data_IF_526496654453
#
_entry.id   IF_526496654453
#
_cell.length_a   1.000
_cell.length_b   1.000
_cell.length_c   1.000
_cell.angle_alpha   90.00
_cell.angle_beta   90.00
_cell.angle_gamma   90.00
#
_symmetry.space_group_name_H-M   'P 1'
#
loop_
_entity.id
_entity.type
_entity.pdbx_description
1 polymer ?
#
# COMPACT_ATOMS: atom_id res chain seq x y z
N UNK A 1 21.46 12.41 23.30
CA UNK A 1 19.86 11.96 23.27
C UNK A 1 19.37 13.77 22.74
N UNK A 2 19.05 13.96 21.78
CA UNK A 2 18.51 15.22 21.51
C UNK A 2 17.28 15.54 22.43
N UNK A 3 17.29 16.47 23.14
CA UNK A 3 16.30 17.10 23.95
C UNK A 3 15.35 16.94 23.18
N UNK A 4 13.89 16.54 22.94
CA UNK A 4 12.94 16.49 22.47
C UNK A 4 12.03 17.25 23.63
N UNK A 5 12.00 18.74 22.91
CA UNK A 5 11.65 19.61 23.53
C UNK A 5 9.94 20.31 23.17
N UNK A 6 9.64 19.93 21.92
CA UNK A 6 8.26 19.98 21.33
C UNK A 6 6.98 19.07 21.89
N UNK A 7 6.20 19.59 22.60
CA UNK A 7 4.84 18.28 22.62
C UNK A 7 4.40 18.12 21.00
N UNK A 8 4.06 16.54 20.88
CA UNK A 8 3.65 16.45 19.27
C UNK A 8 2.41 16.75 18.77
N UNK A 9 1.48 17.09 19.90
CA UNK A 9 0.48 17.55 20.44
C UNK A 9 0.03 19.02 19.18
N UNK A 10 1.36 19.79 18.88
CA UNK A 10 1.33 21.17 18.69
C UNK A 10 1.67 21.30 17.05
N UNK A 11 1.64 19.88 16.55
CA UNK A 11 1.62 19.66 14.71
C UNK A 11 0.17 19.38 14.07
N UNK A 12 -0.63 20.43 15.11
CA UNK A 12 -2.41 20.01 14.19
C UNK A 12 -2.67 19.77 12.99
N UNK A 13 -2.03 20.52 11.96
CA UNK A 13 -1.86 20.12 10.86
C UNK A 13 -1.86 18.57 10.48
N UNK A 14 -0.93 17.72 10.82
CA UNK A 14 -0.98 16.75 10.66
C UNK A 14 -1.84 15.95 11.47
N UNK A 15 -1.69 16.39 13.00
CA UNK A 15 -2.86 15.15 13.68
C UNK A 15 -5.00 15.42 13.00
N UNK A 16 -5.11 16.84 12.62
CA UNK A 16 -6.18 16.82 11.87
C UNK A 16 -6.07 15.60 11.18
N UNK A 17 -5.50 16.07 9.83
CA UNK A 17 -5.53 15.09 8.78
C UNK A 17 -5.34 13.70 9.37
N UNK A 18 -4.48 13.27 9.79
CA UNK A 18 -4.33 12.04 10.25
C UNK A 18 -6.01 11.40 11.00
N UNK A 19 -6.64 11.94 11.75
CA UNK A 19 -7.75 12.12 12.19
C UNK A 19 -9.18 11.75 11.31
N UNK A 20 -8.88 12.57 10.43
CA UNK A 20 -9.95 12.84 9.15
C UNK A 20 -9.68 11.32 8.44
N UNK A 21 -8.56 11.07 7.66
CA UNK A 21 -8.68 9.82 7.38
C UNK A 21 -8.32 8.34 8.06
N UNK A 22 -8.29 8.39 9.43
CA UNK A 22 -8.12 6.87 10.25
C UNK A 22 -9.61 5.96 9.93
N UNK A 23 -9.45 4.72 10.16
CA UNK A 23 -10.33 3.50 9.57
C UNK A 23 -10.76 3.87 10.78
N UNK A 24 -10.60 3.76 12.57
CA UNK A 24 -11.49 4.22 13.19
C UNK A 24 -12.12 5.08 13.44
N UNK A 25 -11.86 6.05 12.60
CA UNK A 25 -13.14 6.81 12.56
C UNK A 25 -13.83 7.29 11.40
N UNK A 26 -13.99 5.64 10.61
CA UNK A 26 -14.67 5.23 9.69
C UNK A 26 -14.14 5.95 8.25
N UNK A 27 -13.00 6.29 8.21
CA UNK A 27 -11.91 7.26 6.84
C UNK A 27 -12.78 8.21 6.75
N UNK A 28 -13.46 9.08 7.08
CA UNK A 28 -14.64 9.94 7.29
C UNK A 28 -14.22 10.95 5.60
N UNK A 29 -13.18 11.31 5.76
CA UNK A 29 -12.51 12.52 4.42
C UNK A 29 -12.14 11.44 3.36
N UNK A 30 -12.83 9.78 3.20
CA UNK A 30 -12.22 9.34 1.64
C UNK A 30 -14.02 9.37 1.56
N UNK A 31 -15.16 9.44 2.47
CA UNK A 31 -16.67 9.55 2.00
C UNK A 31 -17.31 10.57 2.23
N UNK A 32 -16.74 11.15 2.75
CA UNK A 32 -17.54 12.92 2.99
C UNK A 32 -16.87 14.09 2.54
N UNK A 33 -16.19 13.60 1.01
CA UNK A 33 -15.32 14.88 0.27
C UNK A 33 -16.34 16.66 0.36
N UNK A 34 -17.50 16.20 0.24
CA UNK A 34 -18.03 17.62 -0.23
C UNK A 34 -18.19 18.39 1.08
N UNK A 35 -18.86 17.63 2.05
CA UNK A 35 -19.38 18.27 3.42
C UNK A 35 -17.71 18.71 3.88
N UNK A 36 -16.55 18.50 3.87
CA UNK A 36 -15.19 18.77 3.85
C UNK A 36 -14.94 20.29 3.18
N UNK A 37 -15.24 20.18 1.87
CA UNK A 37 -15.28 21.56 1.10
C UNK A 37 -16.51 22.35 1.50
N UNK A 38 -17.20 22.11 1.79
CA UNK A 38 -18.49 23.01 2.39
C UNK A 38 -18.04 23.38 3.45
N UNK A 39 -17.48 22.75 4.78
CA UNK A 39 -16.51 23.21 6.04
C UNK A 39 -15.98 24.35 6.22
N UNK A 40 -14.75 23.82 4.77
CA UNK A 40 -13.82 24.53 5.12
C UNK A 40 -14.17 25.95 4.27
N UNK A 41 -14.88 25.82 3.05
CA UNK A 41 -15.24 27.35 2.75
C UNK A 41 -16.15 28.13 3.60
N UNK A 42 -16.98 27.52 4.60
CA UNK A 42 -17.60 28.25 5.35
C UNK A 42 -16.48 28.88 6.73
N UNK A 43 -15.67 27.89 7.25
CA UNK A 43 -14.53 28.27 8.57
C UNK A 43 -13.76 29.49 7.66
N UNK A 44 -13.50 29.99 6.52
CA UNK A 44 -12.46 30.71 5.84
C UNK A 44 -13.56 31.76 5.82
N UNK A 45 -14.96 31.64 5.07
CA UNK A 45 -15.74 33.17 5.30
C UNK A 45 -15.51 33.61 6.79
N UNK A 46 -15.83 32.83 7.68
CA UNK A 46 -15.95 33.64 9.42
C UNK A 46 -14.38 33.96 9.81
N UNK A 47 -12.72 33.14 9.34
CA UNK A 47 -12.10 33.92 9.58
C UNK A 47 -12.02 35.09 8.76
N UNK A 48 -12.52 35.62 7.56
CA UNK A 48 -12.12 36.54 7.18
C UNK A 48 -12.67 38.00 8.10
N UNK A 49 -13.60 37.62 8.72
CA UNK A 49 -14.42 38.98 9.64
C UNK A 49 -13.73 38.88 10.69
N UNK A 50 -13.23 39.75 10.78
CA UNK A 50 -12.36 40.89 11.57
C UNK A 50 -13.15 40.77 13.34
N UNK A 51 -14.17 40.71 12.95
CA UNK A 51 -15.30 41.37 14.14
C UNK A 51 -15.06 39.88 14.90
N UNK A 52 -14.95 38.68 14.78
CA UNK A 52 -15.46 37.74 15.48
C UNK A 52 -14.05 36.37 16.00
N UNK A 53 -13.23 37.35 16.67
CA UNK A 53 -12.01 37.04 16.82
C UNK A 53 -11.68 36.54 18.45
N UNK A 54 -13.05 36.19 19.24
CA UNK A 54 -13.35 36.52 20.26
C UNK A 54 -13.41 34.89 21.11
N UNK A 55 -13.37 34.42 22.19
CA UNK A 55 -13.65 33.07 22.50
C UNK A 55 -15.04 32.52 22.55
N UNK A 56 -15.88 33.84 22.19
CA UNK A 56 -17.72 33.29 22.23
C UNK A 56 -18.00 32.70 20.34
N UNK A 57 -16.68 32.99 19.38
CA UNK A 57 -16.56 32.93 18.14
C UNK A 57 -15.81 31.27 18.08
N UNK A 58 -14.84 31.08 19.14
CA UNK A 58 -14.13 29.88 18.69
C UNK A 58 -15.48 28.71 19.13
N UNK A 59 -15.94 29.10 20.11
CA UNK A 59 -17.05 28.19 20.43
C UNK A 59 -18.43 28.16 19.73
N UNK A 60 -18.34 29.24 18.81
CA UNK A 60 -19.49 28.81 17.97
C UNK A 60 -18.90 27.98 16.66
N UNK A 61 -17.65 27.79 16.37
CA UNK A 61 -17.16 27.43 14.82
C UNK A 61 -17.15 25.71 15.34
N UNK A 62 -16.57 25.78 16.70
CA UNK A 62 -16.86 24.41 17.72
C UNK A 62 -18.09 23.39 17.15
N UNK A 63 -19.25 24.44 17.61
CA UNK A 63 -20.65 23.74 17.05
C UNK A 63 -20.63 23.70 15.78
N UNK A 64 -20.32 24.92 15.14
CA UNK A 64 -20.61 24.38 13.54
C UNK A 64 -19.73 23.12 12.83
N UNK A 65 -18.43 23.03 13.07
CA UNK A 65 -17.49 21.97 13.00
C UNK A 65 -18.33 20.82 13.61
N UNK A 66 -18.86 20.60 14.81
CA UNK A 66 -19.78 19.44 15.45
C UNK A 66 -20.83 19.26 14.30
N UNK A 67 -21.80 19.85 14.36
CA UNK A 67 -22.68 19.69 13.24
C UNK A 67 -22.79 19.06 11.66
N UNK A 68 -21.90 20.23 11.11
CA UNK A 68 -21.93 19.78 9.83
C UNK A 68 -21.18 18.09 9.73
N UNK A 69 -19.86 18.05 10.85
CA UNK A 69 -19.39 16.52 10.38
C UNK A 69 -20.44 15.33 10.80
N UNK A 70 -21.35 15.94 12.05
CA UNK A 70 -22.34 14.44 12.26
C UNK A 70 -23.54 14.53 11.65
N UNK A 71 -23.82 15.59 10.68
CA UNK A 71 -25.36 15.35 10.39
C UNK A 71 -25.10 14.87 9.19
N UNK A 72 -23.80 14.89 8.18
CA UNK A 72 -23.46 14.26 7.28
C UNK A 72 -24.40 12.67 7.61
N UNK A 73 -24.03 12.06 8.36
CA UNK A 73 -23.84 10.90 8.36
C UNK A 73 -25.40 10.23 9.26
N UNK A 74 -25.87 9.18 8.85
CA UNK A 74 -26.74 8.65 9.30
C UNK A 74 -26.76 8.12 10.51
N UNK A 75 -27.59 8.68 11.95
CA UNK A 75 -27.62 8.73 13.31
C UNK A 75 -28.13 7.62 13.52
N UNK A 76 -29.43 6.77 13.25
CA UNK A 76 -29.25 5.53 13.27
C UNK A 76 -29.51 4.43 11.82
N UNK A 77 -29.52 3.06 12.65
CA UNK A 77 -29.54 1.92 11.61
C UNK A 77 -30.24 0.74 12.46
N UNK A 78 -30.64 0.24 11.82
CA UNK A 78 -31.65 -0.83 12.12
C UNK A 78 -32.51 -0.64 13.41
N UNK A 79 -32.86 0.52 13.73
CA UNK A 79 -33.64 1.01 15.04
C UNK A 79 -32.87 1.41 16.23
N UNK A 80 -31.43 1.07 16.05
CA UNK A 80 -30.34 1.53 16.79
C UNK A 80 -29.01 2.50 16.35
N UNK A 81 -28.34 3.01 17.30
CA UNK A 81 -27.52 4.17 16.77
C UNK A 81 -26.00 3.75 15.58
N UNK A 82 -26.10 3.75 14.87
CA UNK A 82 -25.29 2.97 13.87
C UNK A 82 -23.84 3.24 14.72
N UNK A 83 -23.03 2.55 14.23
CA UNK A 83 -21.43 2.11 14.42
C UNK A 83 -20.91 3.84 13.59
N UNK A 84 -21.04 4.27 12.29
CA UNK A 84 -20.46 5.16 11.83
C UNK A 84 -20.75 6.55 12.46
N UNK A 85 -22.25 6.43 13.10
CA UNK A 85 -22.26 7.80 13.68
C UNK A 85 -21.44 7.73 14.97
N UNK A 86 -21.27 6.61 15.63
CA UNK A 86 -20.50 6.45 17.12
C UNK A 86 -18.76 7.20 16.78
N UNK A 87 -18.43 6.57 15.27
CA UNK A 87 -17.35 6.45 15.18
C UNK A 87 -17.26 8.32 14.29
N UNK A 88 -17.95 8.98 13.92
CA UNK A 88 -17.79 10.33 13.44
C UNK A 88 -17.99 11.18 14.80
N UNK A 89 -18.50 10.57 16.20
CA UNK A 89 -18.80 11.58 16.91
C UNK A 89 -17.73 11.45 17.73
N UNK A 90 -17.18 10.22 17.90
CA UNK A 90 -15.12 10.13 18.46
C UNK A 90 -14.38 10.77 17.71
N UNK A 91 -14.59 11.08 16.34
CA UNK A 91 -13.59 12.39 15.01
C UNK A 91 -13.89 13.35 15.78
N UNK A 92 -15.38 14.03 15.52
CA UNK A 92 -15.35 15.17 16.05
C UNK A 92 -14.69 15.52 17.54
N UNK A 93 -15.03 14.72 18.25
CA UNK A 93 -14.44 15.28 19.69
C UNK A 93 -13.27 15.37 19.77
N UNK A 94 -12.62 14.37 19.08
CA UNK A 94 -10.66 14.61 19.08
C UNK A 94 -10.41 15.48 18.06
N UNK A 95 -11.14 15.86 17.19
CA UNK A 95 -11.19 17.20 16.61
C UNK A 95 -11.34 18.38 17.35
N UNK A 96 -11.94 18.42 18.27
CA UNK A 96 -12.98 19.72 19.00
C UNK A 96 -11.70 19.63 20.27
N UNK A 97 -11.07 18.44 20.73
CA UNK A 97 -9.99 18.82 21.78
C UNK A 97 -9.05 19.00 21.35
N UNK A 98 -8.72 19.14 20.31
CA UNK A 98 -7.14 20.04 19.85
C UNK A 98 -7.50 21.46 19.32
N UNK A 99 -8.82 21.60 19.13
CA UNK A 99 -9.06 23.07 19.23
C UNK A 99 -8.88 24.33 19.98
N UNK A 100 -8.04 25.19 20.26
CA UNK A 100 -8.08 25.93 21.89
C UNK A 100 -8.03 27.12 21.55
N UNK A 101 -7.81 27.68 19.88
CA UNK A 101 -7.72 29.00 19.56
C UNK A 101 -8.69 29.39 17.98
N UNK A 102 -8.63 30.20 17.30
CA UNK A 102 -9.01 30.53 16.37
C UNK A 102 -7.87 30.04 14.83
N UNK A 103 -6.75 29.93 15.78
CA UNK A 103 -5.65 29.52 14.64
C UNK A 103 -5.45 28.09 14.55
N UNK A 104 -5.93 27.30 15.48
CA UNK A 104 -6.00 25.66 15.75
C UNK A 104 -7.57 25.62 14.73
N UNK A 105 -8.33 26.77 14.74
CA UNK A 105 -9.36 26.16 13.22
C UNK A 105 -9.15 26.51 11.70
N UNK A 106 -7.99 27.31 11.58
CA UNK A 106 -7.44 27.49 10.35
C UNK A 106 -6.21 26.33 9.85
N UNK A 107 -5.72 25.81 11.15
CA UNK A 107 -5.07 24.57 10.98
C UNK A 107 -6.07 23.57 10.40
N UNK A 108 -6.61 23.44 11.31
CA UNK A 108 -8.28 22.09 11.06
C UNK A 108 -8.31 22.45 9.51
N UNK A 109 -8.41 23.73 9.21
CA UNK A 109 -9.35 24.30 7.59
C UNK A 109 -8.15 23.59 6.51
N UNK A 110 -6.96 24.45 6.82
CA UNK A 110 -5.92 23.74 5.82
C UNK A 110 -5.76 22.15 5.94
N UNK A 111 -6.18 21.44 7.25
CA UNK A 111 -6.12 20.32 7.36
C UNK A 111 -7.32 19.25 6.18
N UNK A 112 -8.05 20.21 6.43
CA UNK A 112 -9.23 19.97 5.85
C UNK A 112 -9.16 19.26 4.03
N UNK A 113 -8.86 20.98 3.63
CA UNK A 113 -8.12 21.27 2.27
C UNK A 113 -7.09 20.07 1.64
N UNK A 114 -5.81 19.80 2.60
CA UNK A 114 -4.90 18.80 2.07
C UNK A 114 -5.76 17.52 2.01
N UNK A 115 -6.25 17.49 3.13
CA UNK A 115 -6.80 15.82 2.66
C UNK A 115 -7.53 15.85 1.99
N UNK A 116 -8.27 16.78 1.53
CA UNK A 116 -9.16 16.58 0.22
C UNK A 116 -8.55 16.16 -1.11
N UNK A 117 -7.69 17.27 -1.58
CA UNK A 117 -6.74 17.54 -2.36
C UNK A 117 -6.09 16.53 -2.42
N UNK A 118 -5.47 15.88 -1.51
CA UNK A 118 -4.49 14.69 -1.36
C UNK A 118 -4.87 13.22 -1.44
N UNK A 119 -6.59 13.24 -1.13
CA UNK A 119 -7.14 12.11 -1.64
C UNK A 119 -7.80 12.18 -3.02
N UNK A 120 -8.14 13.57 -4.06
CA UNK A 120 -7.99 13.30 -5.20
C UNK A 120 -6.67 12.91 -5.86
N UNK A 121 -5.87 12.94 -5.49
CA UNK A 121 -4.49 13.54 -6.22
C UNK A 121 -4.38 11.23 -6.14
N UNK A 122 -4.52 11.21 -5.08
CA UNK A 122 -4.68 9.65 -5.37
C UNK A 122 -5.43 9.16 -5.77
N UNK A 123 -6.57 9.52 -6.37
CA UNK A 123 -7.68 8.66 -6.76
C UNK A 123 -7.43 8.45 -8.34
N UNK A 124 -6.93 10.24 -8.70
CA UNK A 124 -6.49 10.10 -10.11
C UNK A 124 -5.20 9.92 -10.86
N UNK A 125 -4.16 9.21 -9.34
CA UNK A 125 -2.86 8.65 -9.99
C UNK A 125 -3.20 7.74 -10.91
N UNK A 126 -2.38 7.14 -11.84
CA UNK A 126 -2.22 6.13 -13.15
C UNK A 126 -1.78 5.08 -11.97
N UNK A 127 -2.38 4.09 -12.17
CA UNK A 127 -2.53 2.89 -11.45
C UNK A 127 -1.18 2.24 -12.23
N UNK A 128 -0.26 1.71 -11.62
CA UNK A 128 0.44 0.38 -12.49
C UNK A 128 -0.28 -1.22 -12.28
N UNK A 129 -1.20 -0.84 -13.55
CA UNK A 129 -1.72 -2.15 -13.82
C UNK A 129 -1.14 -3.08 -14.93
N UNK A 130 -2.41 -3.76 -15.37
CA UNK A 130 -2.10 -5.20 -16.02
C UNK A 130 -1.27 -4.86 -17.09
N UNK A 131 -1.34 -3.30 -18.16
CA UNK A 131 -1.15 -3.32 -19.33
C UNK A 131 0.34 -3.31 -18.69
N UNK A 132 0.85 -2.24 -17.94
CA UNK A 132 2.11 -2.14 -18.26
C UNK A 132 3.05 -3.26 -17.46
N UNK A 133 2.46 -4.19 -16.45
CA UNK A 133 2.58 -5.57 -16.63
C UNK A 133 2.74 -6.05 -17.53
N UNK A 134 1.99 -6.27 -18.52
CA UNK A 134 2.38 -7.39 -19.33
C UNK A 134 3.14 -6.94 -20.84
N UNK A 135 3.59 -5.67 -20.71
CA UNK A 135 4.60 -4.83 -21.61
C UNK A 135 5.61 -5.29 -20.87
N UNK A 136 6.19 -5.07 -19.43
CA UNK A 136 7.56 -5.48 -19.07
C UNK A 136 7.59 -6.91 -18.93
N UNK A 137 6.79 -7.65 -18.51
CA UNK A 137 6.85 -9.05 -19.44
C UNK A 137 7.59 -9.67 -20.49
N UNK A 138 6.24 -9.11 -21.93
CA UNK A 138 6.73 -9.66 -23.03
C UNK A 138 8.30 -8.80 -23.34
N UNK A 139 8.82 -7.51 -22.75
CA UNK A 139 9.78 -7.13 -23.24
C UNK A 139 10.82 -8.17 -22.76
N UNK A 140 10.33 -8.44 -21.36
CA UNK A 140 11.76 -8.97 -20.56
C UNK A 140 12.10 -10.62 -21.08
N UNK A 141 10.60 -11.44 -21.58
CA UNK A 141 10.57 -12.61 -22.34
C UNK A 141 11.21 -12.38 -23.32
N UNK A 142 11.52 -11.96 -24.09
CA UNK A 142 11.73 -11.53 -25.50
C UNK A 142 13.47 -12.04 -25.78
N UNK A 143 13.87 -13.00 -26.42
CA UNK A 143 14.48 -13.20 -27.45
C UNK A 143 14.67 -12.42 -28.16
N UNK A 144 16.57 -12.49 -28.91
CA UNK A 144 16.73 -11.88 -30.28
C UNK A 144 15.94 -12.72 -31.33
N UNK A 145 15.55 -13.48 -31.87
CA UNK A 145 14.96 -14.45 -32.37
C UNK A 145 12.64 -13.75 -32.07
N UNK A 146 12.49 -13.12 -30.82
CA UNK A 146 11.19 -13.37 -31.04
C UNK A 146 10.14 -14.03 -30.28
N UNK A 147 11.31 -15.23 -29.66
CA UNK A 147 10.32 -16.41 -28.91
C UNK A 147 10.49 -16.00 -27.73
N UNK A 148 9.53 -16.50 -26.88
CA UNK A 148 9.32 -16.06 -25.27
C UNK A 148 10.92 -17.20 -24.94
N UNK A 149 11.52 -17.00 -23.57
CA UNK A 149 12.68 -17.54 -22.74
C UNK A 149 12.34 -17.85 -21.56
N UNK A 150 11.90 -19.17 -21.33
CA UNK A 150 11.89 -19.70 -20.19
C UNK A 150 12.73 -19.33 -18.85
N UNK A 151 13.83 -19.00 -19.31
CA UNK A 151 14.97 -18.69 -18.38
C UNK A 151 14.62 -17.17 -17.66
N UNK A 152 14.08 -16.39 -18.12
CA UNK A 152 14.05 -15.52 -18.10
C UNK A 152 12.84 -15.08 -17.48
N UNK A 153 11.93 -15.84 -17.58
CA UNK A 153 10.30 -15.78 -16.20
C UNK A 153 10.80 -15.13 -14.93
N UNK A 154 11.91 -15.28 -14.24
CA UNK A 154 12.29 -14.98 -12.90
C UNK A 154 12.43 -13.48 -12.60
N UNK A 155 13.46 -13.17 -14.20
CA UNK A 155 13.61 -11.65 -14.13
C UNK A 155 12.31 -10.53 -14.66
N UNK A 156 11.85 -11.40 -15.12
CA UNK A 156 10.12 -10.55 -15.81
C UNK A 156 9.61 -10.24 -14.36
N UNK A 157 9.49 -11.16 -13.23
CA UNK A 157 8.64 -10.77 -12.17
C UNK A 157 9.58 -9.99 -11.15
N UNK A 158 10.99 -10.17 -11.41
CA UNK A 158 11.49 -9.02 -10.80
C UNK A 158 11.63 -7.67 -11.83
N UNK A 159 11.96 -7.46 -12.49
CA UNK A 159 11.63 -6.33 -13.14
C UNK A 159 10.28 -5.58 -13.39
N UNK A 160 9.30 -6.03 -13.18
CA UNK A 160 7.59 -6.03 -12.57
C UNK A 160 8.06 -5.61 -11.86
N UNK A 161 8.03 -6.24 -10.32
CA UNK A 161 8.36 -5.20 -8.92
C UNK A 161 9.54 -4.04 -9.05
N UNK A 162 10.68 -4.45 -9.92
CA UNK A 162 11.39 -2.99 -9.54
C UNK A 162 10.80 -1.60 -10.28
N UNK A 163 10.28 -2.08 -11.39
CA UNK A 163 9.74 -1.15 -12.41
C UNK A 163 8.53 -0.44 -12.21
N UNK A 164 7.76 -0.87 -11.31
CA UNK A 164 6.44 -1.19 -10.95
C UNK A 164 6.56 0.33 -9.55
N UNK A 165 7.13 -0.35 -8.44
CA UNK A 165 7.33 0.87 -7.69
C UNK A 165 7.86 1.73 -7.80
N UNK A 166 9.30 2.32 -9.18
CA UNK A 166 9.29 3.47 -9.52
C UNK A 166 8.70 4.00 -10.41
N UNK A 167 7.32 3.73 -11.12
CA UNK A 167 5.97 4.02 -11.93
C UNK A 167 5.47 5.14 -10.87
N UNK A 168 4.99 3.66 -10.21
CA UNK A 168 3.84 4.07 -9.23
C UNK A 168 4.10 5.36 -8.26
N UNK A 169 5.64 5.92 -7.67
CA UNK A 169 5.77 6.54 -7.01
C UNK A 169 6.24 7.96 -7.21
N UNK A 170 6.61 7.67 -8.94
CA UNK A 170 6.89 8.48 -9.94
C UNK A 170 5.20 9.53 -9.99
N UNK A 171 4.63 8.41 -10.84
CA UNK A 171 3.17 9.55 -10.61
C UNK A 171 2.07 9.74 -9.45
N UNK A 172 2.38 9.15 -8.55
CA UNK A 172 1.87 10.16 -7.06
C UNK A 172 3.21 11.09 -6.96
N UNK A 173 3.84 11.05 -7.20
CA UNK A 173 5.43 12.36 -6.36
C UNK A 173 4.74 13.24 -7.57
N UNK A 174 4.87 13.60 -8.60
CA UNK A 174 4.29 14.51 -9.44
C UNK A 174 3.46 15.82 -9.28
N UNK A 175 2.05 15.10 -9.35
CA UNK A 175 1.03 16.04 -8.74
C UNK A 175 1.12 16.33 -6.78
N UNK A 176 1.43 15.48 -6.33
CA UNK A 176 1.71 16.05 -5.01
C UNK A 176 2.95 16.75 -4.71
N UNK A 177 4.18 17.37 -5.74
CA UNK A 177 4.86 18.22 -5.61
C UNK A 177 4.09 19.70 -6.04
N UNK A 178 3.25 19.56 -7.21
CA UNK A 178 2.77 20.49 -7.79
C UNK A 178 2.27 21.22 -6.79
N UNK A 179 1.00 20.11 -5.61
CA UNK A 179 0.35 20.82 -5.19
C UNK A 179 1.01 21.58 -3.79
N UNK A 180 1.82 20.88 -3.05
CA UNK A 180 2.92 21.38 -1.91
C UNK A 180 3.62 22.72 -2.60
N UNK A 181 3.92 22.69 -3.85
CA UNK A 181 4.73 24.10 -4.37
C UNK A 181 3.41 24.84 -4.45
N UNK A 182 2.59 25.09 -4.85
CA UNK A 182 1.03 25.83 -4.92
C UNK A 182 0.98 26.62 -3.36
N UNK A 183 0.74 25.10 -2.63
CA UNK A 183 0.37 25.46 -0.92
C UNK A 183 1.47 26.22 -0.56
N UNK A 184 2.72 26.11 -0.09
CA UNK A 184 3.86 26.93 0.08
C UNK A 184 3.75 28.65 -0.35
N UNK A 185 3.17 28.61 -1.92
CA UNK A 185 2.66 30.12 -1.90
C UNK A 185 2.24 30.63 -1.77
N UNK A 186 0.72 30.10 -1.26
CA UNK A 186 -0.60 30.65 -0.82
C UNK A 186 -0.17 31.21 0.98
N UNK A 187 0.38 29.84 1.52
CA UNK A 187 0.87 30.00 2.87
C UNK A 187 2.24 31.14 3.08
N UNK A 188 3.18 31.45 2.46
CA UNK A 188 3.90 32.59 2.04
C UNK A 188 3.39 33.36 1.92
N UNK A 189 2.21 33.81 0.91
CA UNK A 189 1.56 35.16 0.98
C UNK A 189 0.85 35.27 2.56
N UNK A 190 0.14 34.88 3.42
CA UNK A 190 -0.45 34.66 4.58
C UNK A 190 0.56 35.65 6.02
N UNK A 191 0.16 36.86 5.87
CA UNK A 191 0.82 37.65 6.67
C UNK A 191 0.84 37.12 8.28
N UNK A 192 -0.07 36.15 8.78
CA UNK A 192 0.14 34.93 9.43
C UNK A 192 0.75 34.31 9.88
N UNK A 193 1.68 34.04 8.59
CA UNK A 193 2.71 32.63 8.54
C UNK A 193 3.92 32.73 8.76
N UNK A 194 4.70 32.57 9.70
CA UNK A 194 6.12 32.72 10.10
C UNK A 194 6.62 31.40 8.98
N UNK A 195 8.02 31.43 8.53
CA UNK A 195 8.69 30.59 7.36
C UNK A 195 9.05 29.31 7.66
N UNK A 196 8.90 29.18 9.66
CA UNK A 196 9.30 28.02 10.02
C UNK A 196 7.59 27.17 10.46
N UNK A 197 6.58 27.82 10.41
CA UNK A 197 4.90 27.71 10.40
C UNK A 197 4.82 26.92 9.03
N UNK A 198 4.83 27.42 8.14
CA UNK A 198 5.16 27.31 6.55
C UNK A 198 5.72 25.58 6.44
N UNK A 199 6.91 25.44 6.69
CA UNK A 199 7.54 24.30 7.23
C UNK A 199 6.66 23.28 7.95
N UNK A 200 6.34 23.52 8.78
CA UNK A 200 5.28 22.79 10.16
C UNK A 200 4.70 22.30 9.47
N UNK A 201 3.29 23.14 8.64
CA UNK A 201 1.85 22.58 7.92
C UNK A 201 2.79 21.74 6.58
N UNK A 202 3.55 22.37 5.84
CA UNK A 202 3.91 20.91 4.70
C UNK A 202 4.31 19.94 4.83
N UNK A 203 5.20 19.89 5.82
CA UNK A 203 5.79 18.53 6.47
C UNK A 203 4.56 17.12 6.94
N UNK A 204 3.44 18.68 8.11
CA UNK A 204 2.47 17.40 8.24
C UNK A 204 1.74 16.82 7.41
N UNK A 205 0.90 17.81 6.04
CA UNK A 205 0.98 17.46 5.01
C UNK A 205 1.59 15.96 4.08
N UNK A 206 2.75 16.69 3.87
CA UNK A 206 3.81 15.32 3.16
C UNK A 206 3.47 13.83 4.36
N UNK A 207 3.51 14.33 5.28
CA UNK A 207 4.02 12.77 6.38
C UNK A 207 2.36 12.11 5.64
N UNK A 208 1.03 12.65 6.06
CA UNK A 208 -0.16 11.72 6.43
C UNK A 208 -0.17 11.45 4.79
N UNK A 209 -0.11 12.33 3.30
CA UNK A 209 0.04 11.86 2.22
C UNK A 209 0.72 10.55 1.80
N UNK A 210 2.19 10.24 2.24
CA UNK A 210 3.25 9.69 2.37
C UNK A 210 2.69 7.97 3.18
N UNK A 211 2.53 8.57 4.38
CA UNK A 211 2.02 7.62 4.57
C UNK A 211 0.17 6.63 4.27
N UNK A 212 -0.37 7.22 3.37
CA UNK A 212 -1.62 6.56 2.82
C UNK A 212 -0.59 6.49 1.14
N UNK A 213 0.21 6.93 0.75
CA UNK A 213 0.28 6.37 -1.09
C UNK A 213 1.22 5.42 -0.65
N UNK A 214 2.39 5.20 0.47
CA UNK A 214 3.03 4.00 0.92
C UNK A 214 2.00 2.71 0.91
N UNK A 215 0.84 2.82 1.64
CA UNK A 215 0.10 1.59 1.51
C UNK A 215 -0.48 1.40 0.67
N UNK A 216 -1.24 2.21 -0.44
CA UNK A 216 -1.10 2.31 -1.74
C UNK A 216 -0.53 1.22 -2.45
N UNK A 217 0.61 1.66 -2.52
CA UNK A 217 1.75 1.07 -3.28
C UNK A 217 1.85 -0.65 -2.81
N UNK A 218 2.37 -0.77 -1.12
CA UNK A 218 1.84 -2.12 -0.29
C UNK A 218 1.75 -3.04 -1.07
N UNK A 219 -0.17 -2.72 -1.42
CA UNK A 219 -1.35 -3.30 -2.09
C UNK A 219 -1.34 -3.27 -2.96
N UNK A 220 -0.83 -2.64 -4.50
CA UNK A 220 -0.24 -2.84 -5.45
C UNK A 220 0.84 -4.06 -5.96
N UNK A 221 2.25 -3.79 -4.87
CA UNK A 221 3.10 -4.74 -4.95
C UNK A 221 2.51 -6.27 -5.11
N UNK A 222 1.39 -6.88 -4.05
CA UNK A 222 1.20 -7.61 -4.11
C UNK A 222 0.59 -8.51 -5.59
N UNK A 223 -0.90 -7.87 -5.67
CA UNK A 223 -1.43 -8.07 -7.42
C UNK A 223 -0.64 -7.71 -8.25
N UNK A 224 0.12 -7.13 -8.51
CA UNK A 224 1.36 -7.32 -9.40
C UNK A 224 2.38 -8.59 -9.50
N UNK A 225 2.92 -9.00 -8.87
CA UNK A 225 3.20 -10.47 -8.58
C UNK A 225 2.71 -11.50 -9.38
N UNK A 226 0.95 -11.25 -8.50
CA UNK A 226 0.16 -12.38 -9.20
C UNK A 226 -0.50 -12.35 -10.44
N UNK A 227 0.09 -11.08 -11.15
CA UNK A 227 -0.64 -10.96 -12.27
C UNK A 227 0.45 -11.03 -13.33
N UNK A 228 1.74 -10.84 -12.85
CA UNK A 228 3.05 -10.94 -13.91
C UNK A 228 2.92 -12.54 -13.64
N UNK A 229 3.17 -13.40 -12.93
CA UNK A 229 2.90 -14.95 -12.76
C UNK A 229 1.72 -15.13 -13.57
N UNK A 230 0.80 -15.40 -13.62
CA UNK A 230 0.01 -15.66 -14.33
C UNK A 230 0.20 -15.45 -15.86
N UNK A 231 0.84 -14.42 -16.07
CA UNK A 231 0.65 -13.66 -17.07
C UNK A 231 1.57 -14.34 -18.01
N UNK A 232 2.75 -14.56 -17.17
CA UNK A 232 4.24 -15.81 -17.40
C UNK A 232 3.76 -16.89 -18.03
N UNK A 233 2.61 -17.57 -17.06
CA UNK A 233 2.52 -19.03 -17.53
C UNK A 233 1.25 -19.06 -18.66
N UNK A 234 0.43 -18.09 -18.68
CA UNK A 234 -0.04 -18.30 -20.09
C UNK A 234 0.93 -18.09 -21.59
N UNK A 235 2.06 -17.60 -21.32
CA UNK A 235 2.55 -17.37 -22.52
C UNK A 235 3.56 -18.77 -22.77
N UNK A 236 3.96 -19.47 -21.47
CA UNK A 236 4.18 -20.74 -22.18
C UNK A 236 3.39 -21.92 -21.79
N UNK A 237 1.99 -22.00 -22.27
CA UNK A 237 0.74 -22.98 -21.63
C UNK A 237 0.81 -22.92 -20.59
N UNK A 238 1.31 -22.98 -19.51
CA UNK A 238 0.82 -23.85 -18.34
C UNK A 238 -0.34 -23.59 -17.85
N UNK A 239 -1.65 -24.17 -17.73
CA UNK A 239 -3.00 -24.18 -17.00
C UNK A 239 -2.64 -23.59 -15.48
N UNK A 240 -2.77 -22.47 -15.50
CA UNK A 240 -2.88 -21.88 -13.78
C UNK A 240 -4.17 -21.66 -13.75
N UNK A 241 -4.26 -21.33 -11.90
CA UNK A 241 -6.00 -21.14 -11.68
C UNK A 241 -6.37 -19.75 -11.52
N UNK A 242 -5.17 -18.62 -11.62
CA UNK A 242 -4.45 -17.18 -11.56
C UNK A 242 -5.68 -16.29 -10.67
N UNK A 243 -6.50 -17.28 -9.78
CA UNK A 243 -7.18 -16.71 -8.61
C UNK A 243 -6.65 -17.57 -7.20
N UNK A 244 -6.28 -16.43 -6.10
CA UNK A 244 -5.72 -16.88 -5.16
C UNK A 244 -7.05 -17.60 -4.12
N UNK A 245 -6.18 -18.54 -3.34
CA UNK A 245 -6.97 -19.38 -2.78
C UNK A 245 -6.42 -19.31 -1.07
N UNK A 246 -7.45 -19.11 -0.38
CA UNK A 246 -7.47 -18.31 1.24
C UNK A 246 -7.77 -20.26 1.95
N UNK A 247 -6.81 -20.34 3.19
CA UNK A 247 -6.43 -22.17 3.56
C UNK A 247 -6.26 -21.58 5.12
N UNK A 248 -7.23 -20.96 5.57
CA UNK A 248 -6.73 -20.06 7.12
C UNK A 248 -5.85 -19.02 6.75
N UNK A 249 -4.94 -18.90 7.59
CA UNK A 249 -4.18 -17.90 7.83
C UNK A 249 -2.86 -18.10 6.55
N UNK A 250 -3.13 -18.89 5.53
CA UNK A 250 -2.34 -19.18 4.86
C UNK A 250 -3.15 -18.42 2.76
N UNK A 251 -2.20 -18.08 2.06
CA UNK A 251 -2.83 -17.53 0.71
C UNK A 251 -1.68 -18.41 0.03
N UNK A 252 -2.07 -18.95 -0.82
CA UNK A 252 -1.34 -19.68 -2.55
C UNK A 252 -2.13 -18.36 -3.28
N UNK A 253 -1.37 -17.97 -4.39
CA UNK A 253 -1.47 -16.65 -4.72
C UNK A 253 -1.77 -17.45 -6.54
N UNK A 254 -1.23 -18.38 -6.67
CA UNK A 254 -1.81 -19.25 -7.95
C UNK A 254 -1.35 -20.84 -7.74
N UNK A 255 -2.27 -21.61 -8.64
CA UNK A 255 -1.80 -22.86 -8.46
C UNK A 255 -2.10 -23.75 -9.84
N UNK A 256 -0.94 -25.04 -10.14
CA UNK A 256 -0.64 -25.07 -10.89
C UNK A 256 -1.12 -26.79 -10.77
N UNK A 257 -1.98 -27.17 -11.58
CA UNK A 257 -2.30 -28.61 -11.53
C UNK A 257 -1.73 -30.08 -12.75
N UNK A 258 -0.98 -30.55 -12.85
CA UNK A 258 -0.95 -31.54 -13.98
C UNK A 258 -0.90 -33.20 -13.95
N UNK A 259 -0.91 -34.07 -15.02
CA UNK A 259 -0.74 -35.40 -14.91
C UNK A 259 0.04 -35.77 -13.48
N UNK A 260 1.23 -35.27 -13.32
CA UNK A 260 2.60 -36.03 -12.17
C UNK A 260 1.99 -35.10 -10.82
N UNK A 261 1.53 -33.93 -10.66
CA UNK A 261 1.60 -33.23 -9.38
C UNK A 261 1.34 -31.64 -9.36
N UNK A 262 1.11 -31.16 -8.61
CA UNK A 262 0.24 -30.04 -8.20
C UNK A 262 0.95 -29.24 -7.51
N UNK A 263 0.95 -27.79 -8.08
CA UNK A 263 2.38 -26.54 -7.36
C UNK A 263 1.24 -25.67 -6.60
N UNK A 264 1.51 -24.92 -5.62
CA UNK A 264 0.98 -24.06 -5.09
C UNK A 264 1.56 -22.81 -5.16
N UNK A 265 1.72 -21.40 -5.44
CA UNK A 265 2.85 -20.39 -5.68
C UNK A 265 2.33 -19.88 -4.59
N UNK A 266 3.23 -19.42 -3.83
CA UNK A 266 3.24 -18.35 -2.91
C UNK A 266 4.33 -17.16 -3.43
N UNK A 267 3.94 -15.92 -3.69
CA UNK A 267 4.60 -14.67 -4.56
C UNK A 267 4.46 -13.77 -3.28
N UNK A 268 6.14 -13.40 -2.95
CA UNK A 268 6.17 -12.38 -1.73
C UNK A 268 7.37 -11.97 -2.17
N UNK A 269 7.31 -10.42 -2.24
CA UNK A 269 8.56 -9.35 -2.29
C UNK A 269 9.83 -9.97 -1.30
N UNK A 270 8.85 -9.51 -0.09
CA UNK A 270 9.62 -10.50 1.15
C UNK A 270 9.01 -11.72 1.93
N UNK A 271 9.43 -12.62 1.79
CA UNK A 271 9.18 -13.82 3.31
C UNK A 271 8.67 -13.21 4.78
N UNK A 272 9.69 -12.64 5.39
CA UNK A 272 9.42 -12.01 6.71
C UNK A 272 9.00 -13.56 7.67
N UNK A 273 8.47 -13.47 8.72
CA UNK A 273 8.44 -14.27 9.29
C UNK A 273 7.61 -15.01 8.70
N UNK A 274 6.01 -14.49 8.18
CA UNK A 274 4.84 -15.21 7.70
C UNK A 274 4.95 -16.12 6.99
N UNK A 275 5.57 -16.21 6.17
CA UNK A 275 6.13 -17.59 5.10
C UNK A 275 6.03 -18.90 5.73
N UNK A 276 5.93 -19.08 7.40
CA UNK A 276 5.85 -19.83 7.96
C UNK A 276 4.34 -20.30 7.99
N UNK A 277 3.10 -19.61 7.46
CA UNK A 277 1.97 -19.97 7.62
C UNK A 277 1.56 -20.84 6.30
N UNK A 278 2.55 -20.38 5.68
CA UNK A 278 2.67 -21.61 4.37
C UNK A 278 3.37 -23.32 4.10
N UNK A 279 4.10 -23.00 5.27
CA UNK A 279 4.64 -24.19 5.88
C UNK A 279 3.65 -24.59 6.92
N UNK A 280 3.11 -26.09 6.63
CA UNK A 280 2.63 -27.23 7.20
C UNK A 280 1.11 -27.20 7.25
N UNK A 281 0.51 -27.72 6.23
CA UNK A 281 -0.71 -28.42 5.35
C UNK A 281 -1.19 -28.99 4.27
N UNK A 282 0.11 -29.76 3.45
CA UNK A 282 -0.76 -30.41 2.66
C UNK A 282 -1.63 -30.93 2.40
N UNK A 283 -2.48 -31.65 3.32
CA UNK A 283 -3.93 -31.87 3.37
C UNK A 283 -5.03 -30.58 3.60
N UNK A 284 -4.63 -29.65 3.83
CA UNK A 284 -5.87 -28.56 3.82
C UNK A 284 -5.43 -27.87 2.07
N UNK A 285 -3.87 -27.75 1.69
CA UNK A 285 -4.21 -26.72 0.63
C UNK A 285 -4.73 -27.45 -0.28
N UNK A 286 -4.74 -29.25 -0.45
CA UNK A 286 -5.33 -29.90 -1.51
C UNK A 286 -3.65 -29.39 -2.68
N UNK A 287 -2.62 -29.49 -2.69
CA UNK A 287 -1.51 -29.16 -3.73
C UNK A 287 -0.17 -30.35 -3.56
N UNK A 288 0.76 -30.68 -3.48
CA UNK A 288 1.53 -31.88 -3.84
C UNK A 288 2.74 -31.09 -2.85
N UNK A 289 2.81 -29.54 -3.68
CA UNK A 289 4.05 -28.63 -3.10
C UNK A 289 3.38 -27.25 -2.99
N UNK A 290 4.35 -26.46 -2.13
CA UNK A 290 4.37 -25.16 -2.14
C UNK A 290 5.52 -24.11 -2.83
N UNK A 291 5.58 -23.74 -3.32
CA UNK A 291 7.01 -22.76 -4.25
C UNK A 291 7.03 -21.75 -4.10
N UNK A 292 7.80 -21.24 -3.27
CA UNK A 292 8.14 -19.39 -2.83
C UNK A 292 9.18 -19.03 -4.27
N UNK A 293 8.33 -17.95 -4.52
CA UNK A 293 8.49 -16.64 -5.30
C UNK A 293 9.30 -15.44 -4.48
N UNK A 294 10.13 -15.12 -4.10
CA UNK A 294 10.83 -13.99 -3.29
C UNK A 294 11.49 -13.26 -4.35
N UNK A 295 11.43 -12.02 -4.32
CA UNK A 295 12.33 -11.01 -4.93
C UNK A 295 13.28 -10.45 -4.08
N UNK A 296 13.22 -10.37 -2.87
CA UNK A 296 14.35 -9.57 -1.89
C UNK A 296 15.10 -10.73 -1.13
N UNK A 297 15.97 -10.97 -1.85
CA UNK A 297 17.13 -11.63 -0.99
C UNK A 297 17.75 -11.31 0.12
N UNK A 298 17.78 -10.35 0.67
CA UNK A 298 18.08 -10.09 1.53
C UNK A 298 16.99 -10.39 2.95
N UNK A 299 15.81 -11.15 2.33
CA UNK A 299 15.20 -11.68 3.80
C UNK A 299 14.96 -12.83 3.38
N UNK A 300 16.18 -13.91 2.64
CA UNK A 300 16.65 -15.25 2.47
C UNK A 300 17.25 -15.40 3.33
N UNK A 301 17.29 -16.20 4.52
CA UNK A 301 18.09 -16.51 5.24
C UNK A 301 18.72 -18.16 5.37
N UNK A 302 19.58 -18.98 5.87
CA UNK A 302 19.57 -20.25 5.91
C UNK A 302 18.53 -21.16 7.00
N UNK A 303 18.33 -20.09 7.72
CA UNK A 303 17.33 -20.36 8.59
C UNK A 303 15.73 -20.59 8.36
N UNK A 304 15.69 -19.80 6.85
CA UNK A 304 14.14 -19.82 6.25
C UNK A 304 14.22 -20.84 5.54
N UNK A 305 15.56 -21.29 4.77
CA UNK A 305 15.41 -22.28 3.14
C UNK A 305 15.53 -23.01 3.90
N UNK A 306 16.05 -23.41 5.44
CA UNK A 306 15.86 -25.11 6.36
C UNK A 306 14.14 -25.14 6.46
N UNK A 307 13.86 -24.07 6.81
CA UNK A 307 12.36 -23.90 7.10
C UNK A 307 11.43 -24.17 6.34
N UNK A 308 11.56 -23.85 4.74
CA UNK A 308 11.11 -24.44 3.78
C UNK A 308 11.07 -26.15 3.27
N UNK A 309 12.84 -26.31 3.77
CA UNK A 309 12.94 -27.43 3.29
C UNK A 309 12.45 -28.75 4.29
N UNK A 310 12.34 -28.65 5.13
CA UNK A 310 11.97 -29.62 6.35
C UNK A 310 10.24 -29.75 5.97
N UNK A 311 9.43 -29.61 4.92
CA UNK A 311 8.87 -29.05 4.61
C UNK A 311 8.40 -29.22 3.13
N UNK A 312 9.14 -29.84 2.70
CA UNK A 312 9.07 -30.45 1.07
C UNK A 312 8.93 -29.04 0.04
N UNK A 313 9.14 -28.15 0.49
CA UNK A 313 9.04 -26.99 -0.51
C UNK A 313 10.01 -26.22 -0.75
N UNK A 314 10.08 -25.41 -2.08
CA UNK A 314 10.77 -25.00 -3.03
C UNK A 314 10.94 -23.48 -3.09
N UNK A 315 12.25 -22.74 -3.57
CA UNK A 315 12.02 -21.69 -3.23
C UNK A 315 13.16 -20.81 -4.49
N UNK A 316 13.04 -19.89 -5.20
CA UNK A 316 13.84 -19.93 -6.50
C UNK A 316 14.54 -18.53 -6.33
N UNK A 317 15.63 -18.36 -6.21
CA UNK A 317 16.81 -17.56 -6.37
C UNK A 317 17.52 -16.91 -7.86
N UNK A 318 18.28 -16.02 -8.10
CA UNK A 318 19.01 -15.69 -8.82
C UNK A 318 20.45 -16.45 -8.42
N UNK A 319 20.97 -16.64 -9.96
CA UNK A 319 22.16 -17.49 -9.21
C UNK A 319 23.35 -16.48 -9.16
N UNK A 320 23.39 -15.58 -9.66
CA UNK A 320 24.44 -14.23 -9.14
C UNK A 320 23.81 -13.29 -7.88
N UNK A 321 22.59 -13.99 -7.19
CA UNK A 321 22.39 -13.67 -5.86
C UNK A 321 23.48 -13.91 -4.58
N UNK A 322 23.76 -13.10 -3.77
CA UNK A 322 24.42 -13.59 -2.63
C UNK A 322 24.07 -15.01 -1.67
N UNK A 323 22.64 -15.09 -1.78
CA UNK A 323 21.87 -16.51 -1.26
C UNK A 323 22.56 -17.59 -1.91
N UNK A 324 22.19 -17.32 -3.58
CA UNK A 324 22.79 -18.68 -4.37
C UNK A 324 24.17 -18.99 -3.86
N UNK A 325 24.84 -17.58 -4.11
CA UNK A 325 26.14 -18.17 -3.99
C UNK A 325 26.94 -18.04 -2.20
N UNK A 326 25.81 -18.35 -1.73
CA UNK A 326 26.48 -19.07 0.00
C UNK A 326 26.12 -20.42 0.04
N UNK A 327 25.03 -20.96 -0.46
CA UNK A 327 24.42 -21.85 0.11
C UNK A 327 23.85 -23.05 -0.91
N UNK A 328 24.33 -22.90 -2.53
CA UNK A 328 23.89 -23.71 -3.59
C UNK A 328 24.71 -24.83 -3.65
N UNK A 329 26.00 -25.05 -2.65
CA UNK A 329 27.28 -26.20 -2.47
C UNK A 329 26.76 -26.94 -1.23
N UNK A 330 25.35 -26.68 -0.69
CA UNK A 330 24.79 -27.22 0.52
C UNK A 330 23.71 -28.35 -0.40
N UNK A 331 24.32 -29.29 -0.19
CA UNK A 331 23.60 -30.92 -0.35
C UNK A 331 22.30 -30.92 0.16
N UNK A 332 21.94 -30.37 1.52
CA UNK A 332 20.77 -30.88 1.94
C UNK A 332 19.92 -29.89 1.63
N UNK A 333 20.25 -28.52 1.26
CA UNK A 333 19.17 -27.88 0.45
C UNK A 333 19.27 -27.97 -1.01
N UNK A 334 19.87 -28.64 -1.72
CA UNK A 334 19.87 -28.88 -3.31
C UNK A 334 18.54 -28.85 -3.26
N UNK A 335 17.39 -29.46 -3.04
CA UNK A 335 16.15 -29.67 -3.62
C UNK A 335 15.02 -28.92 -3.05
N UNK A 336 15.40 -27.79 -2.48
CA UNK A 336 14.40 -26.26 -1.67
C UNK A 336 15.38 -25.32 -2.13
N UNK A 337 16.43 -25.42 -2.67
CA UNK A 337 16.82 -23.63 -3.12
C UNK A 337 17.20 -24.40 -4.92
N UNK A 338 16.61 -23.43 -5.58
CA UNK A 338 16.16 -23.92 -7.03
C UNK A 338 16.65 -22.47 -7.67
N UNK A 339 17.56 -22.32 -8.96
CA UNK A 339 18.06 -21.63 -9.62
C UNK A 339 16.83 -20.92 -10.51
N UNK A 340 16.54 -19.38 -10.14
CA UNK A 340 15.76 -18.52 -10.86
C UNK A 340 15.41 -19.03 -12.44
N UNK A 341 16.29 -19.51 -13.09
CA UNK A 341 16.78 -19.80 -14.48
C UNK A 341 16.13 -20.74 -14.81
N UNK A 342 15.74 -22.05 -13.99
CA UNK A 342 15.13 -22.94 -14.09
C UNK A 342 13.40 -23.26 -13.79
N UNK A 343 13.16 -22.04 -13.46
CA UNK A 343 11.88 -21.68 -12.83
C UNK A 343 10.44 -22.30 -13.38
N UNK A 344 9.96 -21.80 -15.10
CA UNK A 344 9.17 -22.74 -15.57
C UNK A 344 9.82 -24.24 -16.13
N UNK A 345 10.96 -24.34 -16.20
CA UNK A 345 11.27 -26.06 -16.67
C UNK A 345 11.01 -26.78 -15.22
N UNK A 346 11.15 -26.31 -14.27
CA UNK A 346 10.70 -27.21 -13.07
C UNK A 346 9.31 -27.80 -13.08
N UNK A 347 8.39 -26.60 -12.76
CA UNK A 347 6.85 -26.54 -13.40
C UNK A 347 6.51 -27.26 -14.36
N UNK A 348 6.78 -27.33 -15.50
CA UNK A 348 7.05 -28.17 -16.26
C UNK A 348 6.99 -29.99 -15.89
N UNK A 349 8.60 -30.01 -15.54
CA UNK A 349 8.75 -31.55 -15.36
C UNK A 349 8.00 -31.81 -14.01
N UNK A 350 7.77 -31.23 -13.31
CA UNK A 350 7.21 -31.75 -11.80
C UNK A 350 5.55 -32.15 -12.03
N UNK A 351 4.78 -31.10 -12.51
CA UNK A 351 3.26 -31.10 -12.68
C UNK A 351 3.36 -31.72 -14.08
N UNK A 352 4.15 -32.05 -14.89
CA UNK A 352 4.01 -32.58 -16.38
C UNK A 352 2.96 -32.03 -17.49
N UNK A 353 2.47 -31.08 -17.81
CA UNK A 353 2.51 -30.67 -18.51
C UNK A 353 2.75 -30.11 -19.46
N UNK A 354 2.44 -30.05 -20.45
CA UNK A 354 3.11 -29.77 -21.95
C UNK A 354 3.02 -28.21 -22.24
N UNK A 355 4.26 -27.85 -22.00
CA UNK A 355 4.34 -26.60 -22.01
C UNK A 355 4.71 -26.58 -23.57
N UNK A 356 4.41 -25.07 -24.41
CA UNK A 356 4.25 -25.19 -25.71
C UNK A 356 6.06 -24.74 -26.26
#
# INVERSE_FOLDING_TARGET
MADYSGDPSEYKVYWFARDLIASSYGSYAKKEKETLRELSVQLGNELEDDRLTDEASVDRQKRFIRDTITDSVNRTYAGDISKRYLQTEDLVERILRRIESANDIREFRIAVDAVVRTSEILETTASFGRDEIIEIVDETLQTQSGTPDPARAYDALFNVDFEGEAYQLGAQREPLIDYIHEKISELQTDPKTGKREVARIISGIIQEYERRAGQSRASTAGNVLETGLQYIFNQFGIPATGDPAHFGDLEIDNMVEGPKGSIGFSCKRTLRERFRQSLSREAEIGVDEVWFVSLLMADVSREKIQDISNDGSRIYVPRDSFVWNRYSDDSELAYTLRPADQFIEDVVEFTGVEGQ
#
